data_IF_780043419750
#
_entry.id   IF_780043419750
#
_cell.length_a   1.000
_cell.length_b   1.000
_cell.length_c   1.000
_cell.angle_alpha   90.00
_cell.angle_beta   90.00
_cell.angle_gamma   90.00
#
_symmetry.space_group_name_H-M   'P 1'
#
loop_
_entity.id
_entity.type
_entity.pdbx_description
1 polymer ?
#
# COMPACT_ATOMS: atom_id res chain seq x y z
N UNK A 1 21.01 8.81 -0.25
CA UNK A 1 19.52 8.45 0.44
C UNK A 1 19.76 7.32 0.82
N UNK A 2 20.24 6.11 -0.24
CA UNK A 2 19.56 4.40 0.96
C UNK A 2 20.02 4.53 2.32
N UNK A 3 21.12 4.47 2.14
CA UNK A 3 21.67 4.47 3.41
C UNK A 3 21.70 4.97 4.65
N UNK A 4 21.13 6.42 4.53
CA UNK A 4 20.17 7.00 5.52
C UNK A 4 19.06 6.76 6.07
N UNK A 5 18.39 5.98 4.63
CA UNK A 5 17.12 5.27 5.40
C UNK A 5 17.27 4.07 5.77
N UNK A 6 18.34 3.36 5.68
CA UNK A 6 18.51 1.95 6.56
C UNK A 6 18.43 2.01 7.87
N UNK A 7 19.31 3.53 8.78
CA UNK A 7 18.56 4.08 10.01
C UNK A 7 17.30 3.94 10.50
N UNK A 8 16.52 3.65 9.54
CA UNK A 8 14.78 4.37 9.63
C UNK A 8 13.77 3.12 9.18
N UNK A 9 14.28 2.30 8.25
CA UNK A 9 13.38 1.79 7.63
C UNK A 9 14.16 -0.01 6.97
N UNK A 10 13.72 -0.87 7.13
CA UNK A 10 14.76 -2.17 6.28
C UNK A 10 15.32 -1.65 4.89
N UNK A 11 16.51 -2.89 4.54
CA UNK A 11 16.70 -2.67 3.35
C UNK A 11 15.93 -2.61 2.04
N UNK A 12 15.26 -3.13 1.72
CA UNK A 12 13.94 -3.63 0.82
C UNK A 12 13.19 -1.98 0.81
N UNK A 13 12.72 -1.49 2.05
CA UNK A 13 11.82 -0.13 1.70
C UNK A 13 12.95 0.72 1.91
N UNK A 14 14.45 0.71 1.91
CA UNK A 14 15.04 1.75 1.73
C UNK A 14 15.20 2.56 0.19
N UNK A 15 15.37 0.72 -0.36
CA UNK A 15 16.00 0.84 -1.79
C UNK A 15 14.50 1.48 -2.55
N UNK A 16 13.39 1.21 -2.13
CA UNK A 16 11.85 1.18 -2.61
C UNK A 16 11.80 2.80 -2.58
N UNK A 17 11.81 3.31 -1.30
CA UNK A 17 11.53 4.72 -1.44
C UNK A 17 12.57 5.43 -2.09
N UNK A 18 13.89 4.99 -1.79
CA UNK A 18 15.15 6.01 -2.78
C UNK A 18 14.34 5.97 -4.15
N UNK A 19 13.95 4.58 -4.60
CA UNK A 19 13.73 4.97 -6.19
C UNK A 19 12.60 5.40 -6.61
N UNK A 20 11.77 5.20 -5.82
CA UNK A 20 10.36 6.09 -5.77
C UNK A 20 10.57 7.82 -5.88
N UNK A 21 11.46 8.04 -5.17
CA UNK A 21 12.08 9.90 -4.82
C UNK A 21 13.21 10.18 -6.16
N UNK A 22 13.48 9.63 -6.53
CA UNK A 22 14.69 9.77 -7.40
C UNK A 22 14.02 9.74 -9.33
N UNK A 23 12.94 8.58 -9.41
CA UNK A 23 11.99 8.17 -10.34
C UNK A 23 10.90 9.65 -10.26
N UNK A 24 10.14 10.03 -9.28
CA UNK A 24 8.56 10.65 -9.06
C UNK A 24 8.23 9.42 -9.53
N UNK A 25 8.11 8.21 -8.84
CA UNK A 25 6.97 7.47 -9.11
C UNK A 25 6.29 7.06 -7.81
N UNK A 26 4.88 6.80 -7.69
CA UNK A 26 4.01 6.29 -6.61
C UNK A 26 4.83 5.20 -6.26
N UNK A 27 5.06 5.26 -4.83
CA UNK A 27 5.79 3.90 -3.80
C UNK A 27 4.39 3.08 -2.98
N UNK A 28 4.48 1.51 -3.44
CA UNK A 28 3.57 0.64 -2.79
C UNK A 28 4.78 0.24 -1.48
N UNK A 29 3.77 0.37 -0.56
CA UNK A 29 3.90 0.42 0.95
C UNK A 29 2.73 0.73 2.17
N UNK A 30 3.55 -0.74 2.49
CA UNK A 30 2.18 -1.02 3.72
C UNK A 30 2.93 -1.13 5.38
N UNK A 31 4.24 -1.32 5.18
CA UNK A 31 4.64 -0.41 6.38
C UNK A 31 4.50 0.59 7.30
N UNK A 32 4.52 1.03 8.03
CA UNK A 32 4.12 2.05 9.30
C UNK A 32 5.32 2.96 8.88
N UNK A 33 6.59 2.68 9.18
CA UNK A 33 7.57 3.84 9.58
C UNK A 33 7.78 4.42 8.16
N UNK A 34 8.68 3.28 6.96
CA UNK A 34 8.30 3.17 5.63
C UNK A 34 7.48 4.42 5.26
N UNK A 35 5.80 3.84 5.11
CA UNK A 35 5.25 4.98 4.88
C UNK A 35 5.22 6.54 5.16
N UNK A 36 5.36 6.39 6.80
CA UNK A 36 5.37 7.76 7.03
C UNK A 36 6.95 8.47 7.08
N UNK A 37 8.14 8.01 6.52
CA UNK A 37 9.08 8.66 5.45
C UNK A 37 8.93 9.01 4.05
N UNK A 38 8.41 8.33 3.44
CA UNK A 38 7.72 8.39 2.00
C UNK A 38 7.09 9.47 2.41
N UNK A 39 5.83 9.93 3.22
CA UNK A 39 5.35 10.88 3.10
C UNK A 39 6.04 12.21 3.75
N UNK A 40 6.99 11.91 4.75
CA UNK A 40 7.78 13.27 4.88
C UNK A 40 8.82 13.74 3.75
N UNK A 41 9.11 12.63 2.73
CA UNK A 41 9.82 12.90 1.40
C UNK A 41 9.15 13.65 0.17
N UNK A 42 7.81 13.44 0.59
CA UNK A 42 6.95 14.01 -0.26
C UNK A 42 6.06 13.19 -1.02
N UNK A 43 6.71 11.82 -1.63
CA UNK A 43 6.10 10.66 -2.13
C UNK A 43 5.01 10.46 -1.83
N UNK A 44 4.42 10.50 -3.19
CA UNK A 44 2.73 9.96 -3.40
C UNK A 44 2.91 7.79 -3.28
N UNK A 45 2.08 7.36 -2.12
CA UNK A 45 1.73 6.68 -1.63
C UNK A 45 0.71 5.60 -1.96
N UNK A 46 0.91 4.46 -2.31
CA UNK A 46 -0.52 3.36 -1.95
C UNK A 46 -0.17 2.23 -1.22
N UNK A 47 -0.94 1.44 -0.75
CA UNK A 47 -0.86 0.31 0.32
C UNK A 47 -1.10 -0.69 -0.89
N UNK A 48 -1.07 -2.06 -0.10
CA UNK A 48 -1.87 -3.23 -1.00
C UNK A 48 -3.73 -3.33 -1.64
N UNK A 49 -4.30 -2.70 -0.24
CA UNK A 49 -5.43 -2.93 -0.49
C UNK A 49 -5.80 -1.62 -1.41
N UNK A 50 -5.58 -0.24 -1.45
CA UNK A 50 -5.82 1.03 -2.19
C UNK A 50 -5.24 0.10 -3.72
N UNK A 51 -4.47 -0.61 -4.03
CA UNK A 51 -4.25 -1.06 -5.10
C UNK A 51 -5.25 -2.07 -5.77
N UNK A 52 -5.50 -2.74 -4.94
CA UNK A 52 -7.20 -3.48 -4.67
C UNK A 52 -8.28 -2.75 -5.40
N UNK A 53 -8.70 -1.75 -4.28
CA UNK A 53 -9.78 -0.82 -4.62
C UNK A 53 -9.28 -0.18 -6.06
N UNK A 54 -8.70 0.65 -6.23
CA UNK A 54 -8.05 1.03 -7.63
C UNK A 54 -8.36 -0.14 -8.95
N UNK A 55 -7.73 -1.46 -8.60
CA UNK A 55 -8.37 -2.63 -9.56
C UNK A 55 -9.65 -2.80 -9.92
N UNK A 56 -10.88 -2.52 -8.96
CA UNK A 56 -11.51 -3.03 -8.76
C UNK A 56 -12.46 -1.50 -9.49
N UNK A 57 -12.32 -0.29 -9.41
CA UNK A 57 -12.82 0.69 -9.67
C UNK A 57 -12.25 0.64 -11.56
N UNK A 58 -11.22 0.08 -11.66
CA UNK A 58 -11.21 -0.36 -12.91
C UNK A 58 -11.56 -1.02 -13.79
N UNK A 59 -11.81 -1.87 -12.77
CA UNK A 59 -13.05 -3.27 -13.72
C UNK A 59 -12.13 -4.09 -13.73
N UNK A 60 -10.85 -4.57 -13.44
CA UNK A 60 -9.93 -5.41 -13.52
C UNK A 60 -9.82 -6.56 -12.74
N UNK A 61 -10.72 -6.10 -11.50
CA UNK A 61 -11.45 -7.41 -10.66
C UNK A 61 -12.60 -7.12 -10.34
N UNK A 62 -13.51 -8.53 -10.30
CA UNK A 62 -15.24 -8.24 -10.36
C UNK A 62 -15.95 -7.66 -9.36
N UNK A 63 -15.43 -8.83 -7.88
CA UNK A 63 -15.55 -8.61 -6.82
C UNK A 63 -14.41 -8.06 -6.10
N UNK A 64 -14.59 -7.06 -4.86
CA UNK A 64 -13.37 -7.04 -3.74
C UNK A 64 -13.23 -7.99 -2.65
N UNK A 65 -14.62 -7.90 -2.13
CA UNK A 65 -14.59 -8.55 -0.61
C UNK A 65 -13.81 -10.02 -0.71
N UNK A 66 -14.06 -11.19 -1.89
CA UNK A 66 -13.31 -12.17 -1.93
C UNK A 66 -11.73 -12.01 -1.80
N UNK A 67 -11.57 -11.04 -2.67
CA UNK A 67 -10.06 -11.07 -2.73
C UNK A 67 -8.87 -10.46 -1.41
N UNK A 68 -9.81 -9.59 -0.42
CA UNK A 68 -9.60 -9.35 0.65
C UNK A 68 -9.72 -10.33 1.56
N UNK A 69 -10.56 -11.26 1.50
CA UNK A 69 -10.84 -12.65 2.30
C UNK A 69 -9.85 -13.60 2.16
N UNK A 70 -9.59 -13.55 0.66
CA UNK A 70 -8.32 -14.12 0.57
C UNK A 70 -6.96 -13.66 1.12
N UNK A 71 -7.03 -12.48 1.04
CA UNK A 71 -5.75 -11.83 1.75
C UNK A 71 -5.35 -12.31 2.96
N UNK A 72 -6.56 -11.68 4.01
CA UNK A 72 -6.62 -12.08 4.85
C UNK A 72 -6.29 -13.60 5.84
N UNK A 73 -6.76 -14.46 4.60
CA UNK A 73 -6.23 -16.23 4.87
C UNK A 73 -5.28 -16.33 4.55
N UNK A 74 -4.23 -15.60 3.60
CA UNK A 74 -2.76 -16.28 3.18
C UNK A 74 -1.88 -15.20 4.45
N UNK A 75 -2.49 -14.72 5.41
CA UNK A 75 -2.00 -13.91 6.61
C UNK A 75 -1.60 -12.46 6.34
N UNK A 76 -2.29 -11.78 5.46
CA UNK A 76 -2.16 -10.31 5.59
C UNK A 76 -2.68 -9.60 6.48
N UNK A 77 -2.29 -8.90 7.73
CA UNK A 77 -3.58 -8.00 8.50
C UNK A 77 -3.75 -7.19 8.21
N UNK A 78 -5.00 -7.24 7.89
CA UNK A 78 -6.23 -6.21 7.58
C UNK A 78 -7.06 -5.71 8.92
N UNK A 79 -7.14 -4.36 9.30
CA UNK A 79 -7.79 -3.48 10.33
C UNK A 79 -9.22 -3.83 9.90
N UNK A 80 -10.56 -4.42 10.37
CA UNK A 80 -11.96 -4.57 9.97
C UNK A 80 -12.11 -2.90 9.48
N UNK A 81 -11.92 -2.06 10.27
CA UNK A 81 -11.82 -0.04 9.74
C UNK A 81 -11.35 -0.08 7.81
N UNK A 82 -10.50 -0.50 8.14
CA UNK A 82 -9.94 -0.74 6.88
C UNK A 82 -9.94 -1.27 5.89
N UNK A 83 -10.86 -2.71 5.78
CA UNK A 83 -11.68 -3.71 5.09
C UNK A 83 -13.06 -3.32 4.66
N UNK A 84 -13.81 -2.58 5.71
CA UNK A 84 -15.19 -1.53 5.73
C UNK A 84 -14.83 0.02 4.87
N UNK A 85 -13.82 0.22 5.01
CA UNK A 85 -13.70 1.13 4.08
C UNK A 85 -13.18 1.19 2.69
N UNK A 86 -12.62 0.10 2.38
CA UNK A 86 -12.05 -0.84 1.12
C UNK A 86 -13.52 -1.03 0.52
N UNK A 87 -14.51 -1.85 1.21
CA UNK A 87 -15.74 -1.68 0.42
C UNK A 87 -16.78 -0.32 0.13
N UNK A 88 -16.97 0.27 0.95
CA UNK A 88 -17.55 1.17 0.80
C UNK A 88 -17.02 1.88 -0.19
N UNK A 89 -15.44 2.44 -0.44
CA UNK A 89 -14.95 2.69 -1.75
C UNK A 89 -15.43 2.45 -3.10
N UNK A 90 -15.89 0.54 -3.30
CA UNK A 90 -15.97 0.45 -4.47
C UNK A 90 -17.68 -0.17 -4.25
N UNK A 91 -18.41 0.27 -3.22
CA UNK A 91 -19.71 0.00 -3.23
C UNK A 91 -20.11 -1.57 -3.37
N UNK A 92 -19.48 -2.20 -2.55
CA UNK A 92 -19.42 -3.52 -1.95
C UNK A 92 -19.59 -3.38 -0.14
N UNK A 93 -20.14 -2.87 0.49
CA UNK A 93 -20.76 -2.64 1.63
C UNK A 93 -21.98 -3.67 2.37
#
# INVERSE_FOLDING_TARGET
MVNSLKLVVDDGEAEAITLAYELGYRLIVDDRQARNTAKRLGIKIIGTVGVLVKAKQLGLVDQLFPILEALENNGFYLSQSLKTEALILVDES
#
